data_IF_544727385276
#
_entry.id   IF_544727385276
#
_cell.length_a   1.000
_cell.length_b   1.000
_cell.length_c   1.000
_cell.angle_alpha   90.00
_cell.angle_beta   90.00
_cell.angle_gamma   90.00
#
_symmetry.space_group_name_H-M   'P 1'
#
loop_
_entity.id
_entity.type
_entity.pdbx_description
1 polymer ?
#
# COMPACT_ATOMS: atom_id res chain seq x y z
N UNK A 1 24.15 -6.75 -16.80
CA UNK A 1 25.36 -6.41 -17.06
C UNK A 1 25.84 -6.83 -18.96
N UNK A 2 24.98 -7.26 -19.92
CA UNK A 2 25.31 -7.64 -21.16
C UNK A 2 24.90 -6.72 -21.57
N UNK A 3 24.11 -5.24 -21.42
CA UNK A 3 24.38 -4.09 -22.03
C UNK A 3 25.24 -3.27 -21.80
N UNK A 4 26.00 -3.50 -20.67
CA UNK A 4 27.19 -2.82 -20.61
C UNK A 4 28.53 -3.44 -21.54
N UNK A 5 28.41 -4.46 -21.14
CA UNK A 5 29.43 -5.67 -22.19
C UNK A 5 29.05 -5.03 -23.65
N UNK A 6 27.80 -4.90 -24.24
CA UNK A 6 27.62 -4.69 -25.66
C UNK A 6 27.74 -3.38 -26.07
N UNK A 7 27.70 -2.22 -25.11
CA UNK A 7 27.92 -1.21 -25.37
C UNK A 7 29.00 -0.92 -25.35
N UNK A 8 30.65 -1.59 -24.52
CA UNK A 8 31.66 -2.22 -24.73
C UNK A 8 32.36 -2.11 -26.42
N UNK A 9 31.71 -3.62 -26.62
CA UNK A 9 31.88 -4.75 -27.61
C UNK A 9 31.94 -3.61 -28.98
N UNK A 10 30.77 -3.47 -28.97
CA UNK A 10 30.16 -2.72 -30.30
C UNK A 10 30.62 -1.22 -30.09
N UNK A 11 30.95 -0.72 -29.22
CA UNK A 11 31.51 0.90 -29.01
C UNK A 11 30.41 1.94 -29.63
N UNK A 12 29.39 2.03 -28.64
CA UNK A 12 28.72 2.35 -28.91
C UNK A 12 28.82 3.67 -28.28
N UNK A 13 28.31 4.90 -29.02
CA UNK A 13 28.66 6.65 -28.30
C UNK A 13 27.73 6.51 -27.58
N UNK A 14 27.93 6.73 -26.29
CA UNK A 14 27.35 7.07 -24.90
C UNK A 14 28.16 8.12 -24.07
N UNK A 15 27.45 8.76 -23.26
CA UNK A 15 27.49 9.52 -22.09
C UNK A 15 28.52 8.90 -20.62
N UNK A 16 28.67 9.32 -19.32
CA UNK A 16 29.07 8.31 -18.06
C UNK A 16 27.83 7.29 -18.11
N UNK A 17 27.92 6.19 -18.05
CA UNK A 17 26.76 4.80 -16.99
C UNK A 17 27.52 5.06 -15.85
N UNK A 18 26.96 4.87 -14.98
CA UNK A 18 27.04 4.70 -13.85
C UNK A 18 25.98 3.17 -13.73
N UNK A 19 26.22 2.14 -12.70
CA UNK A 19 25.53 1.34 -12.41
C UNK A 19 25.92 0.96 -11.01
N UNK A 20 24.55 0.91 -10.32
CA UNK A 20 23.84 0.62 -8.93
C UNK A 20 23.50 -0.48 -8.89
N UNK A 21 23.79 -1.17 -7.40
CA UNK A 21 23.20 -2.79 -7.25
C UNK A 21 22.58 -2.47 -5.61
N UNK A 22 21.51 -2.46 -5.10
CA UNK A 22 21.41 -2.12 -3.99
C UNK A 22 20.98 -3.61 -3.52
N UNK A 23 21.04 -4.30 -2.43
CA UNK A 23 20.67 -5.42 -1.17
C UNK A 23 19.04 -4.99 -0.86
N UNK A 24 18.47 -6.23 -0.53
CA UNK A 24 17.46 -5.82 0.39
C UNK A 24 15.96 -5.00 -0.56
N UNK A 25 15.60 -5.27 -1.35
CA UNK A 25 14.65 -4.99 -2.70
C UNK A 25 13.34 -5.69 -2.40
N UNK A 26 13.12 -6.86 -1.76
CA UNK A 26 12.25 -7.69 -1.42
C UNK A 26 11.42 -7.36 -0.27
N UNK A 27 12.20 -6.73 0.84
CA UNK A 27 11.97 -6.29 2.14
C UNK A 27 11.57 -4.86 2.32
N UNK A 28 11.56 -3.98 0.67
CA UNK A 28 11.16 -2.53 0.36
C UNK A 28 12.51 -1.59 0.85
N UNK A 29 14.01 -2.21 1.30
CA UNK A 29 14.72 -1.29 1.89
C UNK A 29 15.59 -1.18 0.92
N UNK A 30 15.76 -1.97 -0.25
CA UNK A 30 16.70 -1.32 -1.12
C UNK A 30 17.27 -0.03 -1.60
N UNK A 31 16.38 1.03 -1.30
CA UNK A 31 16.84 2.46 -1.84
C UNK A 31 17.45 3.41 -0.30
N UNK A 32 17.13 2.67 0.90
CA UNK A 32 17.43 3.18 2.35
C UNK A 32 18.72 3.94 2.42
N UNK A 33 19.97 3.56 1.95
CA UNK A 33 21.23 3.77 1.92
C UNK A 33 22.03 4.09 0.86
N UNK A 34 20.93 4.28 -0.42
CA UNK A 34 21.72 4.89 -1.60
C UNK A 34 22.42 5.81 -1.75
N UNK A 35 23.21 6.37 -2.06
CA UNK A 35 23.82 7.60 -2.09
C UNK A 35 23.17 8.01 -3.37
N UNK A 36 22.45 9.07 -3.46
CA UNK A 36 21.96 9.46 -4.89
C UNK A 36 22.95 10.22 -5.53
N UNK A 37 23.61 11.14 -4.44
CA UNK A 37 24.25 12.37 -4.96
C UNK A 37 25.54 12.04 -5.31
N UNK A 38 26.34 10.99 -4.24
CA UNK A 38 27.24 10.30 -4.98
C UNK A 38 27.49 9.46 -5.94
N UNK A 39 26.70 8.65 -6.42
CA UNK A 39 25.72 8.38 -7.73
C UNK A 39 26.57 8.58 -8.94
N UNK A 40 25.89 10.17 -9.01
CA UNK A 40 26.08 11.39 -9.73
C UNK A 40 25.39 10.74 -11.17
N UNK A 41 24.58 10.37 -11.33
CA UNK A 41 23.65 10.45 -12.53
C UNK A 41 22.98 11.21 -12.83
N UNK A 42 22.17 11.75 -14.04
CA UNK A 42 21.62 12.91 -14.09
C UNK A 42 19.69 12.15 -14.21
N UNK A 43 19.60 10.97 -14.68
CA UNK A 43 18.64 10.34 -14.15
C UNK A 43 18.67 8.69 -14.18
N UNK A 44 18.19 7.64 -13.78
CA UNK A 44 18.17 6.31 -14.05
C UNK A 44 17.29 5.44 -14.39
N UNK A 45 17.44 4.62 -15.01
CA UNK A 45 16.98 3.17 -15.27
C UNK A 45 16.27 1.97 -14.24
N UNK A 46 15.48 2.04 -13.37
CA UNK A 46 15.53 0.31 -12.58
C UNK A 46 15.25 -0.57 -12.98
N UNK A 47 15.85 -1.63 -13.50
CA UNK A 47 15.78 -2.53 -13.91
C UNK A 47 15.41 -3.97 -12.91
N UNK A 48 14.20 -4.15 -12.81
CA UNK A 48 13.38 -5.07 -12.01
C UNK A 48 12.94 -6.59 -12.47
N UNK A 49 12.15 -7.20 -12.26
CA UNK A 49 11.19 -8.13 -13.05
C UNK A 49 9.63 -7.52 -13.95
N UNK A 50 9.51 -8.52 -14.82
CA UNK A 50 8.71 -7.73 -15.13
C UNK A 50 8.24 -8.82 -16.76
N UNK A 51 7.56 -8.10 -17.31
CA UNK A 51 7.49 -9.01 -18.77
C UNK A 51 8.45 -7.58 -19.80
N UNK A 52 9.18 -8.91 -20.71
CA UNK A 52 10.02 -8.52 -21.57
C UNK A 52 9.62 -7.16 -22.69
N UNK A 53 10.36 -6.26 -23.12
CA UNK A 53 9.76 -5.43 -23.53
C UNK A 53 8.76 -4.06 -22.94
N UNK A 54 8.71 -4.41 -21.72
CA UNK A 54 7.70 -3.46 -21.09
C UNK A 54 8.93 -2.16 -20.38
N UNK A 55 7.89 -0.84 -20.48
CA UNK A 55 8.87 0.08 -19.67
C UNK A 55 7.82 0.63 -18.45
N UNK A 56 8.09 0.34 -17.15
CA UNK A 56 7.18 1.35 -16.67
C UNK A 56 7.29 2.79 -15.95
N UNK A 57 6.90 3.84 -16.34
CA UNK A 57 6.83 4.89 -15.93
C UNK A 57 6.32 5.85 -15.04
N UNK A 58 5.54 5.32 -14.09
CA UNK A 58 4.87 5.58 -13.37
C UNK A 58 3.92 4.38 -12.37
N UNK A 59 3.99 4.52 -10.86
CA UNK A 59 3.48 3.47 -10.04
C UNK A 59 2.50 4.37 -9.48
N UNK A 60 2.19 3.69 -8.47
CA UNK A 60 1.16 3.98 -7.43
C UNK A 60 1.64 4.85 -6.24
N UNK A 61 0.30 6.11 -6.01
CA UNK A 61 0.61 6.02 -4.30
C UNK A 61 0.25 4.92 -3.75
N UNK A 62 1.10 5.05 -2.42
CA UNK A 62 1.07 3.88 -1.78
C UNK A 62 0.69 3.96 0.40
N UNK A 63 0.09 3.41 0.60
CA UNK A 63 -0.02 3.34 1.70
C UNK A 63 -0.68 1.85 2.50
N UNK A 64 0.07 1.57 4.00
CA UNK A 64 -0.78 0.65 4.22
C UNK A 64 -1.56 1.02 5.25
N UNK A 65 -2.68 0.47 6.10
CA UNK A 65 -3.86 1.07 6.82
C UNK A 65 -3.73 -0.47 7.55
N UNK A 66 -3.60 -0.26 8.97
CA UNK A 66 -4.10 -0.98 10.48
C UNK A 66 -5.48 -0.61 10.76
N UNK A 67 -5.97 -1.48 10.99
CA UNK A 67 -7.36 -1.42 12.00
C UNK A 67 -7.39 -2.52 13.11
N UNK A 68 -7.56 -1.89 14.03
CA UNK A 68 -7.71 -3.10 15.01
C UNK A 68 -9.05 -2.59 15.85
N UNK A 69 -9.76 -3.80 16.38
CA UNK A 69 -11.02 -3.52 16.94
C UNK A 69 -10.63 -4.07 18.58
N UNK A 70 -11.55 -3.60 19.48
CA UNK A 70 -11.30 -4.22 20.69
C UNK A 70 -13.31 -4.19 21.07
N UNK A 71 -13.67 -5.77 20.96
CA UNK A 71 -14.29 -6.06 21.11
C UNK A 71 -14.89 -6.36 22.67
N UNK A 72 -15.78 -6.18 23.52
CA UNK A 72 -17.00 -6.83 24.87
C UNK A 72 -17.25 -7.91 24.97
N UNK A 73 -16.89 -8.70 25.28
CA UNK A 73 -16.83 -10.17 25.60
C UNK A 73 -17.75 -10.73 26.86
N UNK A 74 -19.34 -11.25 26.83
CA UNK A 74 -19.98 -11.71 27.89
C UNK A 74 -20.00 -12.37 27.37
N UNK A 75 -20.67 -13.44 28.53
CA UNK A 75 -22.08 -14.74 28.13
C UNK A 75 -22.89 -14.42 27.39
N UNK A 76 -23.16 -15.50 26.28
CA UNK A 76 -23.89 -15.44 25.04
C UNK A 76 -25.48 -15.12 25.45
N UNK A 77 -25.86 -15.73 26.79
CA UNK A 77 -27.15 -15.49 27.08
C UNK A 77 -27.42 -14.69 28.09
N UNK A 78 -26.55 -13.44 27.95
CA UNK A 78 -27.07 -12.20 29.00
C UNK A 78 -26.31 -11.06 27.71
N UNK A 79 -25.95 -11.23 26.08
CA UNK A 79 -25.14 -10.66 25.53
C UNK A 79 -26.50 -9.56 25.18
N UNK A 80 -26.80 -9.08 25.31
CA UNK A 80 -28.25 -8.01 24.09
C UNK A 80 -27.63 -6.76 25.42
N UNK A 81 -27.56 -6.24 23.87
CA UNK A 81 -27.12 -4.42 24.18
C UNK A 81 -26.01 -4.45 24.88
N UNK A 82 -25.11 -5.26 24.88
CA UNK A 82 -23.82 -5.48 25.89
C UNK A 82 -22.74 -5.84 25.33
N UNK A 83 -22.67 -6.99 24.30
CA UNK A 83 -21.50 -7.45 23.72
C UNK A 83 -21.18 -6.47 22.84
N UNK A 84 -19.86 -6.88 22.27
CA UNK A 84 -19.55 -5.96 21.12
C UNK A 84 -18.60 -7.19 20.73
N UNK A 85 -19.04 -7.66 19.37
CA UNK A 85 -18.39 -8.83 19.27
C UNK A 85 -17.44 -8.11 17.79
N UNK A 86 -15.61 -8.11 18.06
CA UNK A 86 -14.26 -7.46 17.69
C UNK A 86 -14.98 -7.62 16.15
N UNK A 87 -14.97 -9.52 15.78
CA UNK A 87 -14.76 -10.39 14.65
C UNK A 87 -16.06 -9.63 13.86
N UNK A 88 -17.45 -9.52 14.26
CA UNK A 88 -18.26 -8.83 13.45
C UNK A 88 -18.12 -7.55 13.07
N UNK A 89 -17.33 -6.78 13.84
CA UNK A 89 -17.64 -5.22 13.82
C UNK A 89 -15.94 -5.17 12.75
N UNK A 90 -15.31 -5.92 12.62
CA UNK A 90 -14.30 -5.96 11.59
C UNK A 90 -14.44 -6.07 10.24
N UNK A 91 -16.10 -7.22 10.20
CA UNK A 91 -16.52 -7.91 8.75
C UNK A 91 -17.88 -6.13 8.78
N UNK A 92 -17.97 -5.79 9.60
CA UNK A 92 -18.76 -4.60 9.08
C UNK A 92 -17.96 -3.68 8.57
N UNK A 93 -16.99 -3.45 8.98
CA UNK A 93 -15.73 -2.39 8.67
C UNK A 93 -15.74 -2.74 7.05
N UNK A 94 -15.56 -3.99 6.63
CA UNK A 94 -14.70 -4.19 5.88
C UNK A 94 -16.09 -4.19 5.00
N UNK A 95 -17.24 -4.35 4.68
CA UNK A 95 -18.50 -4.28 4.22
C UNK A 95 -19.00 -2.79 3.63
N UNK A 96 -18.19 -1.72 4.74
CA UNK A 96 -18.74 -0.45 4.10
C UNK A 96 -17.63 0.35 3.41
N UNK A 97 -16.24 -0.38 3.13
CA UNK A 97 -15.86 0.14 1.99
C UNK A 97 -16.47 -0.44 0.48
N UNK A 98 -16.25 0.24 -0.67
CA UNK A 98 -16.78 0.21 -1.83
C UNK A 98 -16.08 -1.15 -2.37
N UNK A 99 -17.32 -2.21 -2.32
CA UNK A 99 -17.08 -3.60 -2.64
C UNK A 99 -16.19 -3.85 -4.19
N UNK A 100 -16.53 -2.95 -5.26
CA UNK A 100 -15.59 -3.07 -6.31
C UNK A 100 -14.13 -2.80 -6.24
N UNK A 101 -13.82 -1.57 -5.29
CA UNK A 101 -12.57 -0.80 -5.40
C UNK A 101 -11.61 -2.03 -4.44
N UNK A 102 -11.61 -3.51 -5.11
CA UNK A 102 -10.43 -4.49 -4.85
C UNK A 102 -9.38 -4.79 -5.82
N UNK A 103 -8.51 -5.42 -5.82
CA UNK A 103 -7.34 -5.48 -7.08
C UNK A 103 -8.24 -6.40 -7.92
N UNK A 104 -9.10 -7.71 -7.72
CA UNK A 104 -10.11 -8.10 -8.48
C UNK A 104 -10.78 -7.66 -9.51
N UNK A 105 -11.60 -6.46 -8.91
CA UNK A 105 -12.17 -5.86 -9.63
C UNK A 105 -11.63 -4.18 -10.41
N UNK A 106 -10.55 -3.91 -10.40
CA UNK A 106 -9.91 -2.85 -11.10
C UNK A 106 -8.69 -3.38 -11.34
N UNK A 107 -8.98 -2.20 -13.15
CA UNK A 107 -7.30 -2.57 -13.89
C UNK A 107 -6.97 -0.63 -14.19
N UNK A 108 -6.09 -1.03 -14.76
CA UNK A 108 -5.23 0.35 -15.19
C UNK A 108 -4.87 1.55 -14.02
N UNK A 109 -5.52 2.43 -14.48
CA UNK A 109 -5.27 3.55 -13.20
C UNK A 109 -5.89 3.60 -11.99
N UNK A 110 -7.26 2.54 -12.07
CA UNK A 110 -8.30 2.47 -10.88
C UNK A 110 -7.43 2.00 -10.07
N UNK A 111 -7.73 2.59 -8.65
CA UNK A 111 -7.05 2.71 -7.27
C UNK A 111 -8.20 1.63 -6.48
N UNK A 112 -7.76 0.66 -5.35
CA UNK A 112 -8.37 0.11 -5.25
C UNK A 112 -7.66 0.04 -3.49
N UNK A 113 -8.66 -1.14 -2.49
CA UNK A 113 -8.28 -1.32 -0.55
C UNK A 113 -7.84 -2.79 -1.28
N UNK A 114 -6.93 -3.09 -0.48
CA UNK A 114 -6.61 -4.71 -0.71
C UNK A 114 -6.74 -5.00 1.12
N UNK A 115 -7.52 -6.25 1.98
CA UNK A 115 -7.45 -7.02 2.68
C UNK A 115 -6.29 -7.76 2.53
N UNK A 116 -5.12 -7.56 3.23
CA UNK A 116 -4.31 -8.33 2.96
C UNK A 116 -4.25 -9.75 4.18
N UNK A 117 -4.68 -9.31 5.39
CA UNK A 117 -4.59 -10.14 6.42
C UNK A 117 -5.71 -9.85 7.32
N UNK A 118 -6.66 -10.13 7.68
CA UNK A 118 -7.90 -10.42 9.03
C UNK A 118 -7.53 -11.73 9.72
N UNK A 119 -7.36 -11.07 11.10
CA UNK A 119 -7.49 -12.20 12.59
C UNK A 119 -8.20 -11.60 13.72
N UNK A 120 -8.81 -12.48 14.31
CA UNK A 120 -10.02 -12.02 15.64
C UNK A 120 -10.69 -13.09 15.93
N UNK A 121 -11.35 -12.45 17.16
CA UNK A 121 -12.24 -13.38 17.77
C UNK A 121 -13.41 -12.10 18.27
N UNK A 122 -14.30 -12.28 19.46
CA UNK A 122 -15.21 -11.79 19.94
C UNK A 122 -14.69 -10.38 21.03
N UNK A 123 -13.51 -10.31 21.16
CA UNK A 123 -12.68 -9.97 22.41
C UNK A 123 -11.76 -9.12 21.25
N UNK A 124 -11.17 -9.19 20.22
CA UNK A 124 -10.31 -8.59 19.61
C UNK A 124 -10.45 -8.52 17.69
N UNK A 125 -10.28 -8.23 17.22
CA UNK A 125 -10.07 -8.10 15.95
C UNK A 125 -8.67 -7.06 15.20
N UNK A 126 -8.39 -7.37 13.87
CA UNK A 126 -7.42 -6.64 13.03
C UNK A 126 -7.59 -7.07 11.98
N UNK A 127 -7.50 -6.35 10.98
CA UNK A 127 -7.56 -6.09 9.54
C UNK A 127 -6.06 -5.26 9.13
N UNK A 128 -5.72 -5.91 8.33
CA UNK A 128 -4.24 -5.15 7.22
C UNK A 128 -4.56 -4.80 5.48
N UNK A 129 -4.55 -4.08 5.47
CA UNK A 129 -4.88 -3.26 4.14
C UNK A 129 -3.64 -2.56 3.66
N UNK A 130 -3.34 -2.87 2.14
CA UNK A 130 -2.61 -1.95 1.21
C UNK A 130 -3.86 -0.50 0.39
N UNK A 131 -3.47 0.46 0.22
CA UNK A 131 -4.51 1.42 -0.30
C UNK A 131 -3.31 1.67 -1.63
N UNK A 132 -3.86 1.53 -2.89
CA UNK A 132 -3.33 1.89 -3.88
C UNK A 132 -4.03 2.82 -4.84
N UNK A 133 -3.74 4.18 -5.38
CA UNK A 133 -4.48 4.58 -6.34
C UNK A 133 -3.11 5.88 -7.12
N UNK A 134 -3.38 6.00 -8.37
CA UNK A 134 -2.42 6.87 -9.28
C UNK A 134 -2.67 8.10 -9.01
N UNK A 135 -3.79 8.15 -8.78
CA UNK A 135 -4.08 9.66 -8.65
C UNK A 135 -3.91 10.17 -7.18
N UNK A 136 -3.22 11.23 -6.47
CA UNK A 136 -2.83 12.16 -5.37
C UNK A 136 -4.64 12.32 -4.81
N UNK A 137 -5.38 12.75 -4.67
CA UNK A 137 -6.58 13.29 -4.29
C UNK A 137 -7.62 12.07 -4.20
N UNK A 138 -7.87 10.93 -4.98
CA UNK A 138 -8.32 9.41 -5.15
C UNK A 138 -8.05 9.27 -3.83
N UNK A 139 -6.47 8.68 -3.69
CA UNK A 139 -5.54 8.39 -2.83
C UNK A 139 -5.86 8.88 -1.43
N UNK A 140 -6.12 10.31 -1.38
CA UNK A 140 -6.60 10.83 0.04
C UNK A 140 -7.88 10.80 0.51
N UNK A 141 -8.93 10.67 -0.70
CA UNK A 141 -10.31 10.45 -0.45
C UNK A 141 -10.54 9.12 0.09
N UNK A 142 -9.33 7.64 -0.44
CA UNK A 142 -9.35 6.46 -0.26
C UNK A 142 -8.99 6.34 1.25
N UNK A 143 -8.42 7.60 2.18
CA UNK A 143 -7.33 7.26 3.90
C UNK A 143 -9.02 7.90 4.07
N UNK A 144 -9.52 9.12 3.80
CA UNK A 144 -10.15 9.67 4.36
C UNK A 144 -11.86 8.71 4.67
N UNK A 145 -12.12 7.91 3.25
CA UNK A 145 -13.25 6.99 3.94
C UNK A 145 -12.75 5.98 4.92
N UNK A 146 -11.76 5.66 5.17
CA UNK A 146 -11.60 4.54 6.12
C UNK A 146 -11.58 5.15 7.89
N UNK A 147 -11.01 6.67 7.40
CA UNK A 147 -11.02 7.72 8.72
C UNK A 147 -12.71 7.81 8.79
N UNK A 148 -13.63 7.70 8.30
CA UNK A 148 -15.24 8.11 8.71
C UNK A 148 -15.69 6.70 9.08
N UNK A 149 -15.44 6.07 8.09
CA UNK A 149 -15.84 4.19 8.91
C UNK A 149 -15.34 4.02 10.11
N UNK A 150 -14.26 4.47 10.65
CA UNK A 150 -13.98 4.33 12.00
C UNK A 150 -14.50 5.27 13.00
N UNK A 151 -14.86 6.45 12.55
CA UNK A 151 -16.14 7.57 13.40
C UNK A 151 -17.16 6.68 13.37
N UNK A 152 -18.11 6.45 12.72
CA UNK A 152 -19.19 5.60 12.65
C UNK A 152 -19.78 4.60 13.11
N UNK A 153 -18.55 3.73 13.10
CA UNK A 153 -18.44 2.92 14.08
C UNK A 153 -18.09 3.17 15.49
N UNK A 154 -17.48 3.77 15.75
CA UNK A 154 -17.04 4.47 17.24
C UNK A 154 -18.32 5.22 17.86
N UNK A 155 -18.67 5.68 16.35
CA UNK A 155 -20.23 6.45 17.46
C UNK A 155 -21.50 5.44 17.86
N UNK A 156 -21.39 4.42 17.37
CA UNK A 156 -22.10 2.87 17.23
C UNK A 156 -21.93 2.30 18.35
N UNK A 157 -20.71 1.89 18.34
CA UNK A 157 -20.07 1.00 19.15
C UNK A 157 -19.42 1.47 20.55
N UNK A 158 -19.21 2.90 20.52
CA UNK A 158 -18.80 3.61 21.67
C UNK A 158 -17.07 3.57 20.81
N UNK A 159 -16.90 4.96 22.05
CA UNK A 159 -15.65 5.80 21.58
C UNK A 159 -14.36 4.40 21.88
N UNK A 160 -13.29 4.31 20.90
CA UNK A 160 -11.88 3.34 20.84
C UNK A 160 -12.19 2.84 20.90
N UNK A 161 -13.24 1.91 20.12
CA UNK A 161 -13.93 0.35 19.78
C UNK A 161 -13.34 0.23 18.53
N UNK A 162 -13.09 1.19 17.76
CA UNK A 162 -12.59 0.93 16.43
C UNK A 162 -11.28 1.81 16.33
N UNK A 163 -9.71 1.76 15.98
CA UNK A 163 -8.61 2.90 15.75
C UNK A 163 -8.28 1.99 14.33
N UNK A 164 -7.49 3.46 13.83
CA UNK A 164 -6.89 2.89 12.96
C UNK A 164 -5.63 3.30 12.77
N UNK A 165 -4.92 3.42 11.77
CA UNK A 165 -3.49 3.65 11.43
C UNK A 165 -3.05 3.32 10.01
N UNK A 166 -2.73 4.49 9.54
CA UNK A 166 -2.17 4.51 8.22
C UNK A 166 -1.13 5.00 8.06
N UNK A 167 -0.26 4.20 7.06
CA UNK A 167 1.29 4.42 6.97
C UNK A 167 1.49 5.09 5.25
N UNK A 168 1.73 6.13 5.01
CA UNK A 168 2.26 6.50 3.85
C UNK A 168 3.72 5.78 3.12
N UNK A 169 3.47 5.26 2.62
CA UNK A 169 5.07 3.92 1.98
C UNK A 169 5.43 4.94 0.73
N UNK A 170 4.64 5.57 -0.52
CA UNK A 170 5.88 6.45 -1.75
C UNK A 170 4.28 6.39 -2.20
N UNK A 171 4.81 7.78 -2.93
CA UNK A 171 4.30 8.41 -3.98
C UNK A 171 4.23 8.23 -5.43
N UNK A 172 3.42 8.24 -5.82
CA UNK A 172 3.48 8.31 -7.73
C UNK A 172 4.60 9.21 -8.14
N UNK A 173 4.83 8.57 -8.87
CA UNK A 173 6.23 8.97 -9.32
C UNK A 173 6.13 9.50 -11.01
N UNK A 174 5.38 10.51 -11.35
CA UNK A 174 5.14 10.92 -12.67
C UNK A 174 5.92 11.36 -13.60
N UNK A 175 6.88 10.79 -14.05
CA UNK A 175 7.34 11.11 -15.36
C UNK A 175 8.91 12.28 -15.42
N UNK A 176 8.99 12.36 -14.25
CA UNK A 176 10.46 13.23 -14.15
C UNK A 176 11.10 12.50 -13.78
N UNK A 177 11.58 10.85 -13.03
CA UNK A 177 12.28 10.13 -12.63
C UNK A 177 13.10 9.62 -13.86
N UNK A 178 13.00 9.46 -14.76
CA UNK A 178 12.89 8.78 -15.83
C UNK A 178 13.74 9.17 -17.34
N UNK A 179 14.15 9.94 -17.17
CA UNK A 179 14.41 10.72 -18.28
C UNK A 179 15.68 11.24 -18.13
#
# INVERSE_FOLDING_TARGET
MTMAEQVITENIPHGKICIGFTPDEEVGHGADFFDVEGFGADFAYTVDGGAENEIEYENFNAAGAKVKIKGFSVHPGSSKNTMINAALVAMEFNNMLPAGDTPANTEEYEGFFHLCEMSGDVSSASLDYIIRDHDSAMFACRQELMRHIVKLLNEKYGEGTVTLIIKEQYRNKIGRAHV
#
